data_IF_103760902987
#
_entry.id   IF_103760902987
#
_cell.length_a   1.000
_cell.length_b   1.000
_cell.length_c   1.000
_cell.angle_alpha   90.00
_cell.angle_beta   90.00
_cell.angle_gamma   90.00
#
_symmetry.space_group_name_H-M   'P 1'
#
loop_
_entity.id
_entity.type
_entity.pdbx_description
1 polymer ?
#
# COMPACT_ATOMS: atom_id res chain seq x y z
N UNK A 1 26.56 -35.23 18.30
CA UNK A 1 26.07 -33.86 18.06
C UNK A 1 25.57 -32.87 18.73
N UNK A 2 26.47 -31.88 19.35
CA UNK A 2 25.94 -31.09 20.42
C UNK A 2 25.49 -30.14 19.27
N UNK A 3 24.32 -28.84 19.15
CA UNK A 3 24.09 -27.81 18.89
C UNK A 3 23.47 -27.07 20.39
N UNK A 4 24.35 -26.54 21.29
CA UNK A 4 23.38 -25.99 22.15
C UNK A 4 22.89 -24.45 21.73
N UNK A 5 21.86 -23.49 22.21
CA UNK A 5 21.38 -22.31 22.59
C UNK A 5 19.74 -22.27 22.76
N UNK A 6 19.52 -21.94 23.50
CA UNK A 6 18.86 -21.24 24.28
C UNK A 6 18.90 -19.40 24.00
N UNK A 7 17.72 -19.75 23.41
CA UNK A 7 17.02 -17.49 23.67
C UNK A 7 16.30 -17.85 24.69
N UNK A 8 16.41 -17.74 25.83
CA UNK A 8 15.85 -17.26 26.99
C UNK A 8 15.13 -16.77 27.02
N UNK A 9 13.25 -16.66 27.61
CA UNK A 9 12.51 -15.41 28.00
C UNK A 9 13.04 -14.09 27.88
N UNK A 10 12.87 -13.23 27.02
CA UNK A 10 12.91 -11.60 27.35
C UNK A 10 11.32 -11.25 26.88
N UNK A 11 10.06 -11.79 27.08
CA UNK A 11 9.34 -10.59 27.42
C UNK A 11 9.28 -9.71 28.73
N UNK A 12 9.06 -8.51 28.63
CA UNK A 12 9.17 -7.77 29.89
C UNK A 12 10.91 -6.94 29.92
N UNK A 13 11.18 -6.31 29.45
CA UNK A 13 10.88 -4.66 30.28
C UNK A 13 11.56 -3.81 29.10
N UNK A 14 11.08 -2.68 28.80
CA UNK A 14 10.88 -1.45 28.55
C UNK A 14 9.94 -0.88 27.42
N UNK A 15 8.97 -0.39 28.00
CA UNK A 15 7.31 0.36 27.35
C UNK A 15 8.18 1.66 27.31
N UNK A 16 8.91 2.41 28.47
CA UNK A 16 9.28 3.36 28.69
C UNK A 16 10.45 4.35 27.45
N UNK A 17 10.62 5.21 26.94
CA UNK A 17 11.25 5.87 26.47
C UNK A 17 11.52 5.44 24.66
N UNK A 18 10.28 5.60 23.97
CA UNK A 18 11.22 6.13 22.20
C UNK A 18 9.50 5.92 21.62
N UNK A 19 9.36 7.35 21.40
CA UNK A 19 7.92 8.22 21.12
C UNK A 19 7.46 7.57 19.28
N UNK A 20 6.40 7.42 19.32
CA UNK A 20 5.73 7.50 17.83
C UNK A 20 6.38 6.61 16.81
N UNK A 21 6.29 5.67 16.77
CA UNK A 21 5.47 5.21 15.17
C UNK A 21 4.16 4.08 15.23
N UNK A 22 3.59 4.36 14.77
CA UNK A 22 2.46 3.93 14.61
C UNK A 22 2.83 2.66 14.25
N UNK A 23 2.37 1.66 14.19
CA UNK A 23 2.33 -0.03 13.47
C UNK A 23 1.41 -0.35 12.54
N UNK A 24 2.00 -0.31 11.08
CA UNK A 24 1.75 -0.70 10.18
C UNK A 24 2.02 -1.90 9.48
N UNK A 25 1.82 -2.86 10.88
CA UNK A 25 2.42 -4.61 10.01
C UNK A 25 1.10 -4.89 9.39
N UNK A 26 1.31 -5.55 7.48
CA UNK A 26 0.21 -6.31 7.32
C UNK A 26 0.42 -7.03 6.37
N UNK A 27 0.68 -8.41 6.83
CA UNK A 27 0.20 -9.92 6.23
C UNK A 27 1.30 -10.19 5.39
N UNK A 28 1.64 -11.22 5.03
CA UNK A 28 2.61 -12.00 3.96
C UNK A 28 2.25 -12.73 3.25
N UNK A 29 1.48 -12.77 2.33
CA UNK A 29 1.16 -13.55 1.04
C UNK A 29 1.89 -13.74 0.04
N UNK A 30 1.74 -15.24 -0.13
CA UNK A 30 3.09 -16.05 -1.23
C UNK A 30 3.18 -15.51 -3.07
N UNK A 31 3.74 -13.98 -2.70
CA UNK A 31 4.33 -14.06 -3.96
C UNK A 31 5.33 -13.25 -4.05
N UNK A 32 6.86 -13.93 -3.56
CA UNK A 32 7.57 -13.37 -2.90
C UNK A 32 8.50 -11.80 -3.52
N UNK A 33 7.67 -10.79 -3.63
CA UNK A 33 8.29 -9.53 -4.06
C UNK A 33 7.95 -8.41 -2.41
N UNK A 34 9.11 -8.66 -2.00
CA UNK A 34 9.53 -8.34 -0.40
C UNK A 34 9.21 -6.41 -0.47
N UNK A 35 7.98 -6.52 -0.04
CA UNK A 35 7.83 -5.33 0.06
C UNK A 35 8.85 -3.99 0.34
N UNK A 36 9.31 -2.97 -0.87
CA UNK A 36 9.89 -2.04 -0.19
C UNK A 36 9.00 -0.67 -0.29
N UNK A 37 9.49 0.15 1.39
CA UNK A 37 8.72 0.88 1.48
C UNK A 37 9.10 2.33 0.23
N UNK A 38 10.33 2.36 0.49
CA UNK A 38 10.88 3.49 -0.69
C UNK A 38 10.52 3.27 -2.10
N UNK A 39 10.67 2.26 -2.89
CA UNK A 39 10.32 2.10 -4.08
C UNK A 39 8.38 2.59 -3.89
N UNK A 40 7.61 1.65 -3.04
CA UNK A 40 6.05 1.82 -3.31
C UNK A 40 5.92 3.27 -3.07
N UNK A 41 6.65 4.14 -2.26
CA UNK A 41 6.34 5.53 -1.97
C UNK A 41 6.57 6.12 -3.54
N UNK A 42 7.78 5.92 -4.17
CA UNK A 42 8.77 6.52 -5.67
C UNK A 42 7.08 5.73 -6.38
N UNK A 43 6.87 4.94 -6.57
CA UNK A 43 5.70 4.63 -7.42
C UNK A 43 4.15 5.49 -7.35
N UNK A 44 3.98 5.64 -5.87
CA UNK A 44 2.85 6.12 -5.65
C UNK A 44 2.68 7.85 -6.03
N UNK A 45 4.19 8.40 -5.92
CA UNK A 45 4.39 9.83 -6.14
C UNK A 45 4.60 9.95 -7.48
N UNK A 46 4.68 8.64 -8.71
CA UNK A 46 5.20 9.02 -9.67
C UNK A 46 3.63 8.96 -10.77
N UNK A 47 2.71 8.17 -10.14
CA UNK A 47 1.51 8.04 -10.18
C UNK A 47 0.62 9.62 -9.98
N UNK A 48 0.82 9.78 -8.53
CA UNK A 48 -0.14 10.99 -8.85
C UNK A 48 0.63 12.35 -9.58
N UNK A 49 2.01 12.26 -10.07
CA UNK A 49 2.55 13.56 -10.83
C UNK A 49 1.94 12.86 -12.14
N UNK A 50 1.58 11.60 -12.62
CA UNK A 50 0.66 10.88 -13.68
C UNK A 50 -0.49 11.58 -13.36
N UNK A 51 -1.49 11.55 -12.58
CA UNK A 51 -2.78 11.97 -12.71
C UNK A 51 -2.58 13.51 -12.85
N UNK A 52 -1.67 14.55 -12.65
CA UNK A 52 -1.07 15.73 -13.00
C UNK A 52 -1.65 16.27 -14.17
N UNK A 53 -0.79 14.99 -15.12
CA UNK A 53 -0.39 15.42 -16.54
C UNK A 53 -1.85 14.81 -17.27
N UNK A 54 -2.76 13.47 -16.80
CA UNK A 54 -3.56 13.02 -17.83
C UNK A 54 -4.85 13.74 -16.93
N UNK A 55 -4.96 14.46 -15.88
CA UNK A 55 -5.99 15.35 -15.22
C UNK A 55 -7.04 14.48 -14.78
N UNK A 56 -7.76 14.93 -14.86
CA UNK A 56 -9.20 14.14 -13.69
C UNK A 56 -9.72 13.39 -14.86
N UNK A 57 -10.05 12.13 -14.68
CA UNK A 57 -10.57 11.24 -15.17
C UNK A 57 -12.01 11.32 -15.40
N UNK A 58 -13.02 11.20 -16.30
CA UNK A 58 -14.30 11.26 -15.44
C UNK A 58 -14.69 9.81 -15.56
N UNK A 59 -15.09 9.61 -14.20
CA UNK A 59 -15.56 8.07 -13.70
C UNK A 59 -17.07 8.00 -13.86
N UNK A 60 -17.78 6.96 -14.37
CA UNK A 60 -19.07 7.16 -15.18
C UNK A 60 -19.75 7.77 -15.70
N UNK A 61 -20.70 8.51 -14.97
CA UNK A 61 -21.71 9.55 -15.74
C UNK A 61 -21.40 10.76 -14.99
N UNK A 62 -20.68 11.01 -13.83
CA UNK A 62 -19.94 11.81 -13.40
C UNK A 62 -19.90 13.69 -14.27
N UNK A 63 -19.57 13.59 -14.99
CA UNK A 63 -18.68 14.56 -15.55
C UNK A 63 -17.62 15.17 -15.23
N UNK A 64 -17.15 15.79 -15.94
CA UNK A 64 -16.23 16.88 -15.48
C UNK A 64 -16.63 17.97 -14.68
N UNK A 65 -15.20 17.38 -13.42
CA UNK A 65 -16.03 19.08 -12.46
C UNK A 65 -16.57 18.28 -11.07
N UNK A 66 -17.54 16.61 -11.25
CA UNK A 66 -18.18 16.52 -9.97
C UNK A 66 -17.28 16.52 -8.93
N UNK A 67 -15.91 15.76 -9.29
CA UNK A 67 -15.07 15.32 -8.08
C UNK A 67 -13.71 16.42 -7.80
N UNK A 68 -13.57 17.39 -6.60
CA UNK A 68 -12.15 18.09 -6.49
C UNK A 68 -11.00 17.67 -6.97
N UNK A 69 -10.67 17.78 -8.12
CA UNK A 69 -8.87 17.15 -8.01
C UNK A 69 -8.23 17.83 -6.84
N UNK A 70 -7.30 16.91 -6.28
CA UNK A 70 -6.22 17.72 -5.60
C UNK A 70 -4.75 17.28 -6.32
N UNK A 71 -4.68 18.48 -6.73
CA UNK A 71 -3.23 18.29 -8.02
C UNK A 71 -1.76 18.38 -7.10
N UNK A 72 -1.28 17.39 -7.38
CA UNK A 72 0.34 16.80 -6.93
C UNK A 72 1.04 18.28 -6.44
N UNK A 73 1.11 18.74 -8.28
CA UNK A 73 1.61 20.30 -7.76
C UNK A 73 1.64 21.52 -7.06
N UNK A 74 0.11 21.16 -7.09
CA UNK A 74 -0.98 22.32 -6.15
C UNK A 74 -0.26 22.16 -4.63
N UNK A 75 -0.14 20.93 -4.12
CA UNK A 75 -0.49 20.50 -3.09
C UNK A 75 0.61 20.89 -1.70
N UNK A 76 -0.05 21.37 -0.87
CA UNK A 76 0.85 21.16 0.62
C UNK A 76 2.01 20.14 1.31
N UNK A 77 2.63 20.17 1.94
CA UNK A 77 3.70 19.09 2.36
C UNK A 77 2.80 18.28 3.40
N UNK A 78 1.79 18.72 3.74
CA UNK A 78 0.92 17.66 4.76
C UNK A 78 -0.16 17.31 3.88
N UNK A 79 -0.89 17.34 2.79
CA UNK A 79 -1.53 17.06 1.83
C UNK A 79 -0.78 15.82 0.96
N UNK A 80 0.00 16.14 0.79
CA UNK A 80 0.74 14.90 -0.23
C UNK A 80 1.30 14.00 0.41
N UNK A 81 2.11 13.93 1.58
CA UNK A 81 1.66 12.80 2.74
C UNK A 81 0.32 11.98 2.93
N UNK A 82 -0.55 12.74 2.88
CA UNK A 82 -1.77 12.22 3.11
C UNK A 82 -2.63 11.55 1.29
N UNK A 83 -1.96 12.32 0.62
CA UNK A 83 -2.46 11.49 -1.10
C UNK A 83 -1.17 10.33 -1.20
N UNK A 84 -0.24 10.65 -0.95
CA UNK A 84 0.90 9.23 -0.92
C UNK A 84 0.48 8.24 -0.17
N UNK A 85 -0.24 8.10 1.40
CA UNK A 85 -0.88 7.39 1.95
C UNK A 85 -1.73 6.80 1.46
N UNK A 86 -2.77 7.51 0.74
CA UNK A 86 -4.19 7.22 -0.33
C UNK A 86 -4.14 6.47 -1.52
N UNK A 87 -3.15 6.97 -1.58
CA UNK A 87 -2.51 5.97 -3.04
C UNK A 87 -2.06 4.47 -3.46
N UNK A 88 -1.00 4.42 -1.81
CA UNK A 88 0.12 3.53 -1.53
C UNK A 88 -1.61 2.22 -0.90
N UNK A 89 -2.60 2.95 -0.34
CA UNK A 89 -3.50 2.66 0.18
C UNK A 89 -4.54 1.61 -1.10
N UNK A 90 -4.90 2.26 -2.18
CA UNK A 90 -4.71 2.04 -3.75
C UNK A 90 -4.62 1.07 -4.05
N UNK A 91 -3.19 1.18 -4.46
CA UNK A 91 -2.67 0.36 -5.10
C UNK A 91 -2.44 -1.06 -4.49
N UNK A 92 -2.42 -1.40 -3.11
CA UNK A 92 -2.30 -2.55 -2.47
C UNK A 92 -3.63 -3.41 -2.49
N UNK A 93 -4.78 -2.69 -2.55
CA UNK A 93 -6.16 -3.03 -2.54
C UNK A 93 -6.37 -3.08 -4.23
N UNK A 94 -5.82 -2.53 -5.10
CA UNK A 94 -6.04 -2.95 -6.71
C UNK A 94 -5.51 -4.37 -6.64
N UNK A 95 -3.71 -4.42 -6.35
CA UNK A 95 -3.29 -5.64 -6.20
C UNK A 95 -3.98 -7.01 -5.12
N UNK A 96 -4.74 -6.72 -4.19
CA UNK A 96 -5.64 -7.64 -3.60
C UNK A 96 -6.73 -7.85 -4.44
N UNK A 97 -7.50 -7.13 -4.69
CA UNK A 97 -8.54 -7.35 -6.22
C UNK A 97 -8.10 -8.03 -7.39
N UNK A 98 -7.09 -7.63 -7.41
CA UNK A 98 -6.90 -8.53 -9.23
C UNK A 98 -6.00 -10.42 -8.46
N UNK A 99 -5.79 -10.31 -7.69
CA UNK A 99 -5.74 -12.10 -7.15
C UNK A 99 -6.93 -12.53 -6.55
N UNK A 100 -8.10 -11.78 -5.93
CA UNK A 100 -9.30 -12.30 -5.49
C UNK A 100 -9.33 -13.02 -7.44
N UNK A 101 -9.72 -12.26 -8.20
CA UNK A 101 -10.06 -12.37 -9.36
C UNK A 101 -9.11 -13.59 -10.42
N UNK A 102 -7.81 -13.11 -10.25
CA UNK A 102 -6.62 -14.89 -10.71
C UNK A 102 -7.28 -15.96 -10.07
N UNK A 103 -7.38 -15.94 -8.55
CA UNK A 103 -7.61 -17.58 -7.97
C UNK A 103 -8.61 -17.56 -8.41
N UNK A 104 -9.94 -16.60 -8.80
CA UNK A 104 -11.26 -17.31 -8.84
C UNK A 104 -11.54 -17.78 -10.30
N UNK A 105 -10.33 -16.90 -11.66
CA UNK A 105 -10.07 -17.53 -12.67
C UNK A 105 -9.71 -18.81 -12.45
N UNK A 106 -8.72 -19.24 -11.69
CA UNK A 106 -7.97 -20.36 -11.95
C UNK A 106 -8.97 -21.46 -11.22
N UNK A 107 -9.92 -21.01 -10.04
CA UNK A 107 -10.87 -22.77 -9.80
C UNK A 107 -11.92 -22.91 -11.01
N UNK A 108 -12.22 -21.59 -11.80
CA UNK A 108 -13.31 -21.92 -13.01
C UNK A 108 -12.51 -22.48 -13.88
N UNK A 109 -11.52 -22.93 -14.00
CA UNK A 109 -10.30 -23.77 -15.10
C UNK A 109 -10.04 -25.18 -14.90
N UNK A 110 -9.57 -24.73 -13.30
CA UNK A 110 -9.45 -26.67 -12.89
C UNK A 110 -11.13 -27.19 -11.76
N UNK A 111 -11.64 -27.15 -13.07
CA UNK A 111 -13.12 -28.24 -12.67
C UNK A 111 -12.92 -29.60 -12.36
N UNK A 112 -13.11 -29.95 -11.33
CA UNK A 112 -13.15 -31.60 -10.84
C UNK A 112 -14.48 -31.16 -10.68
#
# INVERSE_FOLDING_TARGET
>A
MKATSAFTLSKLISWHVLGKLQYFSCSYSVTSSKWVATETVSQAEDSLKLRDIVGLTAVGHEGFGATKAFLWIRSDKKERRAMIQAEVRKSEENKRQTRKVDIETQGAWTGN
#
